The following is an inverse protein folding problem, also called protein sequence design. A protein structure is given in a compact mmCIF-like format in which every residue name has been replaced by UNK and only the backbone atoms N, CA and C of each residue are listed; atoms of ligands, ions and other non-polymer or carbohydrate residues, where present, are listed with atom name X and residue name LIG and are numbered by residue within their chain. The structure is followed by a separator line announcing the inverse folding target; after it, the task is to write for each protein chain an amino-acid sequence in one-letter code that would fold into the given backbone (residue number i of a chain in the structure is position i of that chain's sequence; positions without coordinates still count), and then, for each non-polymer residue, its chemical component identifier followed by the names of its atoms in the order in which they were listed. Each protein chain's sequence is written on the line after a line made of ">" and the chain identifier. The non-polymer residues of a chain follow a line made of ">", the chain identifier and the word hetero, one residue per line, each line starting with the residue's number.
data_IF_797476765733
#
_entry.id   IF_797476765733
#
_cell.length_a   1.000
_cell.length_b   1.000
_cell.length_c   1.000
_cell.angle_alpha   90.00
_cell.angle_beta   90.00
_cell.angle_gamma   90.00
#
_symmetry.space_group_name_H-M   'P 1'
#
loop_
_entity.id
_entity.type
_entity.pdbx_description
1 polymer ?
#
# COMPACT_ATOMS: atom_id res chain seq x y z
N UNK A 1 -4.73 -17.89 -10.22
CA UNK A 1 -4.36 -19.54 -9.42
C UNK A 1 -4.70 -18.89 -8.26
N UNK A 2 -5.41 -19.41 -6.93
CA UNK A 2 -5.14 -18.78 -5.74
C UNK A 2 -4.75 -19.77 -4.84
N UNK A 3 -3.58 -19.81 -4.12
CA UNK A 3 -2.62 -20.74 -2.83
C UNK A 3 -3.41 -20.10 -1.89
N UNK A 4 -4.19 -21.57 -0.96
CA UNK A 4 -4.42 -21.57 0.07
C UNK A 4 -3.29 -22.17 1.33
N UNK A 5 -2.98 -21.80 1.96
CA UNK A 5 -1.77 -22.59 3.29
C UNK A 5 -2.50 -22.96 4.49
N UNK A 6 -3.16 -23.83 4.94
CA UNK A 6 -3.18 -24.35 6.14
C UNK A 6 -2.46 -24.71 6.96
N UNK A 7 -2.47 -24.27 7.79
CA UNK A 7 -1.30 -24.83 9.17
C UNK A 7 -2.24 -25.84 9.77
N UNK A 8 -1.51 -27.31 9.81
CA UNK A 8 -1.52 -28.52 10.64
C UNK A 8 -0.82 -28.74 11.44
N UNK A 9 -0.96 -29.08 12.40
CA UNK A 9 -0.21 -29.70 13.25
C UNK A 9 -0.25 -30.97 13.63
N UNK A 10 0.14 -32.36 13.05
CA UNK A 10 -0.11 -33.49 13.39
C UNK A 10 0.72 -34.09 14.09
N UNK A 11 1.04 -34.84 15.24
CA UNK A 11 1.80 -35.93 16.07
C UNK A 11 2.36 -36.73 15.46
N UNK A 12 1.71 -37.39 14.02
CA UNK A 12 2.45 -38.52 13.79
C UNK A 12 2.48 -38.62 12.22
N UNK A 13 2.64 -39.12 11.10
CA UNK A 13 2.26 -39.70 9.91
C UNK A 13 0.77 -39.99 9.71
N UNK A 14 0.45 -41.32 10.77
CA UNK A 14 -0.82 -41.54 10.48
C UNK A 14 -2.22 -40.39 10.54
N UNK A 15 -1.85 -39.48 11.12
CA UNK A 15 -2.96 -38.23 11.51
C UNK A 15 -2.91 -37.31 10.49
N UNK A 16 -1.74 -37.45 9.66
CA UNK A 16 -1.46 -36.67 8.44
C UNK A 16 -2.09 -37.43 7.58
N UNK A 17 -2.34 -38.46 6.93
CA UNK A 17 -3.29 -39.17 5.97
C UNK A 17 -4.18 -39.08 5.97
N UNK A 18 -5.26 -39.17 7.63
CA UNK A 18 -6.12 -38.93 7.95
C UNK A 18 -6.94 -37.72 7.60
N UNK A 19 -6.21 -36.94 8.06
CA UNK A 19 -6.50 -35.61 7.44
C UNK A 19 -6.63 -35.45 6.16
N UNK A 20 -5.75 -35.50 5.64
CA UNK A 20 -5.15 -35.43 3.85
C UNK A 20 -6.46 -36.20 3.16
N UNK A 21 -6.51 -37.32 3.87
CA UNK A 21 -7.79 -38.43 2.94
C UNK A 21 -9.65 -37.36 3.32
N UNK A 22 -9.55 -37.02 4.25
CA UNK A 22 -10.55 -36.34 5.01
C UNK A 22 -11.08 -35.29 4.23
N UNK A 23 -9.51 -34.43 3.86
CA UNK A 23 -10.05 -33.28 3.25
C UNK A 23 -10.09 -33.36 1.68
N UNK A 24 -9.56 -34.56 1.17
CA UNK A 24 -9.60 -35.15 -0.54
C UNK A 24 -11.72 -35.44 -0.50
N UNK A 25 -12.01 -35.99 0.53
CA UNK A 25 -13.31 -36.75 0.42
C UNK A 25 -14.03 -35.06 0.42
N UNK A 26 -13.81 -34.21 1.53
CA UNK A 26 -14.96 -33.06 1.17
C UNK A 26 -14.51 -32.18 -0.32
N UNK A 27 -13.49 -32.40 -0.60
CA UNK A 27 -13.56 -31.62 -1.71
C UNK A 27 -14.25 -31.99 -2.90
N UNK A 28 -14.33 -33.68 -3.02
CA UNK A 28 -15.21 -34.26 -4.49
C UNK A 28 -16.27 -33.62 -4.59
N UNK A 29 -16.81 -32.64 -3.68
CA UNK A 29 -18.26 -31.99 -4.76
C UNK A 29 -17.73 -30.60 -5.25
N UNK A 30 -16.88 -30.41 -5.20
CA UNK A 30 -16.09 -29.26 -5.76
C UNK A 30 -15.64 -29.41 -7.46
N UNK A 31 -16.45 -28.36 -7.63
CA UNK A 31 -16.91 -28.78 -9.52
C UNK A 31 -15.40 -28.09 -10.22
N UNK A 32 -14.29 -27.55 -9.13
CA UNK A 32 -13.06 -26.86 -9.52
C UNK A 32 -12.15 -28.27 -9.34
N UNK A 33 -11.28 -27.96 -10.46
CA UNK A 33 -10.11 -29.12 -10.09
C UNK A 33 -9.32 -28.46 -9.20
N UNK A 34 -8.98 -29.51 -8.32
CA UNK A 34 -8.54 -28.95 -7.02
C UNK A 34 -7.45 -30.14 -7.02
N UNK A 35 -5.94 -30.12 -7.03
CA UNK A 35 -4.81 -30.58 -6.20
C UNK A 35 -4.32 -30.61 -5.13
N UNK A 36 -4.55 -31.72 -4.38
CA UNK A 36 -3.81 -31.34 -2.81
C UNK A 36 -2.39 -32.08 -3.03
N UNK A 37 -1.21 -31.87 -2.25
CA UNK A 37 -0.35 -32.28 -1.86
C UNK A 37 -0.38 -32.73 -0.58
N UNK A 38 0.80 -33.62 -0.16
CA UNK A 38 0.87 -34.51 0.89
C UNK A 38 1.24 -33.06 2.14
N UNK A 39 0.76 -33.26 3.47
CA UNK A 39 1.29 -32.78 4.28
C UNK A 39 3.03 -32.29 4.38
N UNK A 40 3.39 -30.99 4.61
CA UNK A 40 4.82 -31.52 4.86
C UNK A 40 5.15 -31.50 6.41
N UNK A 41 6.67 -31.68 6.29
CA UNK A 41 7.13 -31.77 7.37
C UNK A 41 7.10 -30.36 8.53
N UNK A 42 6.69 -29.45 8.03
CA UNK A 42 6.05 -28.02 8.63
C UNK A 42 5.31 -28.38 9.18
N UNK A 43 4.16 -29.60 8.86
CA UNK A 43 3.06 -29.04 9.13
C UNK A 43 1.47 -28.23 7.87
N UNK A 44 2.32 -28.18 6.70
CA UNK A 44 1.63 -27.17 5.81
C UNK A 44 0.84 -28.44 4.93
N UNK A 45 -0.49 -27.68 4.46
CA UNK A 45 -0.86 -28.33 4.08
C UNK A 45 -1.06 -27.26 2.08
N UNK A 46 -0.49 -28.07 0.91
CA UNK A 46 -0.51 -27.16 -0.31
C UNK A 46 -1.57 -27.60 -0.53
N UNK A 47 -2.64 -26.28 -1.50
CA UNK A 47 -3.79 -26.95 -2.06
C UNK A 47 -3.21 -26.17 -3.20
N UNK A 48 -3.71 -26.45 -4.55
CA UNK A 48 -4.05 -25.84 -5.99
C UNK A 48 -5.97 -25.91 -6.33
N UNK A 49 -6.14 -24.80 -6.56
CA UNK A 49 -7.84 -24.76 -7.32
C UNK A 49 -7.72 -24.38 -8.35
N UNK A 50 -8.14 -24.55 -9.49
CA UNK A 50 -8.28 -23.74 -10.76
C UNK A 50 -9.88 -23.16 -10.75
N UNK A 51 -9.69 -21.56 -10.44
CA UNK A 51 -10.90 -21.11 -10.77
C UNK A 51 -11.47 -20.95 -12.14
N UNK A 52 -13.36 -21.61 -11.85
CA UNK A 52 -13.76 -21.53 -13.02
C UNK A 52 -14.70 -20.52 -13.56
N UNK A 53 -14.81 -19.40 -12.11
CA UNK A 53 -15.05 -18.28 -12.61
C UNK A 53 -14.84 -17.47 -11.91
N UNK A 54 -15.04 -15.71 -12.07
CA UNK A 54 -14.17 -14.61 -11.58
C UNK A 54 -15.26 -14.79 -10.01
N UNK A 55 -14.12 -13.69 -9.41
CA UNK A 55 -14.65 -13.91 -7.67
C UNK A 55 -16.03 -12.88 -7.55
N UNK A 56 -16.79 -12.98 -6.53
CA UNK A 56 -17.84 -12.27 -6.83
C UNK A 56 -17.37 -10.45 -6.33
N UNK A 57 -16.29 -10.37 -5.85
CA UNK A 57 -15.90 -8.74 -5.61
C UNK A 57 -15.63 -8.75 -7.45
N UNK A 58 -15.27 -8.95 -8.01
CA UNK A 58 -14.46 -9.14 -9.33
C UNK A 58 -16.22 -8.62 -10.22
N UNK A 59 -16.97 -8.93 -9.87
CA UNK A 59 -17.83 -9.34 -11.28
C UNK A 59 -19.36 -8.21 -10.41
N UNK A 60 -19.05 -7.47 -9.09
CA UNK A 60 -20.31 -6.95 -8.29
C UNK A 60 -19.64 -5.46 -7.70
N UNK A 61 -18.01 -5.21 -7.72
CA UNK A 61 -17.32 -4.42 -7.11
C UNK A 61 -16.59 -3.58 -8.64
N UNK A 62 -16.20 -2.76 -8.42
CA UNK A 62 -15.14 -1.64 -9.21
C UNK A 62 -13.77 -1.22 -7.75
N UNK A 63 -12.17 -1.31 -8.50
CA UNK A 63 -11.48 -0.51 -7.30
C UNK A 63 -12.00 0.49 -7.46
N UNK A 64 -11.23 0.88 -5.68
CA UNK A 64 -11.27 1.67 -5.64
C UNK A 64 -10.48 2.71 -6.01
N UNK A 65 -11.73 3.87 -6.51
CA UNK A 65 -10.93 4.98 -7.28
C UNK A 65 -9.86 5.95 -6.34
N UNK A 66 -9.59 5.97 -5.30
CA UNK A 66 -9.13 6.35 -4.32
C UNK A 66 -7.55 5.84 -3.89
N UNK A 67 -7.98 4.50 -4.00
CA UNK A 67 -6.39 3.92 -3.38
C UNK A 67 -5.91 2.76 -4.95
N UNK A 68 -6.65 2.94 -6.19
CA UNK A 68 -6.60 2.52 -7.35
C UNK A 68 -6.41 1.27 -7.63
N UNK A 69 -7.34 0.71 -6.43
CA UNK A 69 -7.21 -1.18 -6.20
C UNK A 69 -6.20 -1.89 -5.28
N UNK A 70 -5.16 -1.06 -4.74
CA UNK A 70 -3.90 -1.05 -3.49
C UNK A 70 -4.31 -1.40 -2.49
N UNK A 71 -5.87 -1.30 -2.18
CA UNK A 71 -5.87 -1.36 -0.67
C UNK A 71 -5.09 -0.63 0.22
N UNK A 72 -4.56 0.48 0.28
CA UNK A 72 -3.53 1.17 1.25
C UNK A 72 -3.15 2.65 0.17
N UNK A 73 -2.67 3.52 0.71
CA UNK A 73 -2.42 4.70 0.16
C UNK A 73 -1.17 4.95 1.43
N UNK A 74 0.05 6.00 0.65
CA UNK A 74 1.07 5.99 1.89
C UNK A 74 0.52 7.10 2.69
N UNK A 75 1.05 7.08 3.93
CA UNK A 75 0.78 7.71 5.23
C UNK A 75 0.75 9.29 4.68
N UNK A 76 0.22 10.05 5.86
CA UNK A 76 0.63 11.30 5.73
C UNK A 76 1.58 12.32 6.04
N UNK A 77 2.99 11.32 6.61
CA UNK A 77 4.09 11.67 7.30
C UNK A 77 4.77 11.22 6.34
N UNK A 78 4.55 10.17 5.46
CA UNK A 78 5.62 9.70 4.29
C UNK A 78 5.79 10.83 3.33
N UNK A 79 4.35 11.27 2.95
CA UNK A 79 4.01 12.55 1.47
C UNK A 79 4.82 13.60 2.40
N UNK A 80 5.02 14.35 3.92
CA UNK A 80 5.01 15.39 4.18
C UNK A 80 7.04 15.33 3.79
N UNK A 81 7.29 14.00 4.21
CA UNK A 81 8.78 13.57 4.31
C UNK A 81 9.48 13.62 2.80
N UNK A 82 8.67 13.26 1.69
CA UNK A 82 8.74 13.41 0.07
C UNK A 82 8.41 14.74 -0.30
N UNK A 83 7.62 15.48 0.36
CA UNK A 83 7.56 17.09 0.29
C UNK A 83 8.69 17.61 0.37
N UNK A 84 9.34 16.99 1.79
CA UNK A 84 10.62 18.33 2.29
C UNK A 84 11.78 17.86 1.60
N UNK A 85 11.69 16.74 0.96
CA UNK A 85 13.04 16.08 0.14
C UNK A 85 12.99 17.15 -1.18
N UNK A 86 11.97 17.03 -1.78
CA UNK A 86 11.70 17.99 -3.00
C UNK A 86 11.95 19.20 -2.97
N UNK A 87 11.26 19.93 -1.68
CA UNK A 87 11.71 20.97 -1.62
C UNK A 87 13.72 21.14 -1.14
N UNK A 88 14.14 20.50 -1.02
CA UNK A 88 15.74 20.39 -0.11
C UNK A 88 16.38 20.34 -1.69
N UNK A 89 16.03 19.50 -2.63
CA UNK A 89 16.77 19.17 -4.20
C UNK A 89 16.07 20.20 -5.27
N UNK A 90 15.28 21.49 -4.93
CA UNK A 90 15.10 22.22 -6.33
C UNK A 90 15.93 23.50 -5.45
N UNK A 91 16.05 23.23 -3.54
CA UNK A 91 16.71 24.55 -3.04
C UNK A 91 17.95 24.54 -3.13
N UNK A 92 18.48 23.56 -4.05
CA UNK A 92 20.23 22.98 -4.18
C UNK A 92 20.57 23.69 -5.67
N UNK A 93 19.22 23.88 -6.10
CA UNK A 93 19.75 24.59 -7.45
C UNK A 93 20.31 25.81 -7.78
N UNK A 94 21.35 26.29 -7.87
CA UNK A 94 22.05 27.47 -7.85
C UNK A 94 21.07 28.66 -8.54
N UNK A 95 19.65 28.88 -8.28
CA UNK A 95 19.23 30.04 -8.74
C UNK A 95 18.59 30.82 -7.05
N UNK A 96 19.25 31.77 -7.11
CA UNK A 96 19.18 33.04 -5.82
C UNK A 96 17.57 33.74 -6.18
N UNK A 97 16.59 33.46 -4.88
CA UNK A 97 15.26 33.68 -4.88
C UNK A 97 14.06 33.33 -5.24
N UNK A 98 14.25 32.15 -5.51
CA UNK A 98 12.95 31.00 -5.60
C UNK A 98 11.79 31.25 -4.69
N UNK A 99 10.61 31.74 -5.28
CA UNK A 99 9.40 31.35 -5.14
C UNK A 99 8.92 29.88 -5.26
N UNK A 100 8.47 29.00 -4.47
CA UNK A 100 7.90 27.74 -4.19
C UNK A 100 6.58 27.75 -4.07
N UNK A 101 5.81 27.49 -4.83
CA UNK A 101 4.68 27.32 -4.68
C UNK A 101 3.78 25.98 -4.57
N UNK A 102 3.36 25.38 -3.73
CA UNK A 102 2.76 23.64 -3.15
C UNK A 102 1.41 23.60 -3.07
N UNK A 103 0.92 22.63 -3.91
CA UNK A 103 -0.26 22.86 -3.56
C UNK A 103 -0.34 21.31 -2.64
N UNK A 104 -1.04 21.01 -1.94
CA UNK A 104 -1.52 20.11 -1.01
C UNK A 104 -2.96 19.47 -0.38
N UNK A 105 -2.73 18.62 0.26
CA UNK A 105 -4.27 18.52 0.80
C UNK A 105 -4.36 18.63 2.17
N UNK A 106 -5.29 19.20 3.07
CA UNK A 106 -5.64 19.96 4.03
C UNK A 106 -4.73 18.95 5.40
N UNK A 107 -5.07 17.43 5.27
CA UNK A 107 -4.21 17.00 6.11
C UNK A 107 -2.72 16.89 6.27
N UNK A 108 -1.90 17.30 4.78
CA UNK A 108 -0.57 16.94 4.54
C UNK A 108 -0.31 18.25 4.99
N UNK A 109 -0.97 19.62 5.10
CA UNK A 109 -0.67 20.69 5.48
C UNK A 109 -0.76 21.16 7.11
N UNK A 110 -1.88 20.49 7.41
CA UNK A 110 -1.72 20.56 8.65
C UNK A 110 -0.46 19.76 9.47
N UNK A 111 0.02 18.87 9.10
CA UNK A 111 0.89 17.76 9.77
C UNK A 111 2.54 18.38 9.07
N UNK A 112 2.54 18.96 8.10
CA UNK A 112 3.95 19.93 7.77
C UNK A 112 3.97 21.51 8.93
N UNK A 113 2.97 21.81 9.25
CA UNK A 113 2.91 22.72 9.95
C UNK A 113 2.74 22.70 11.34
N UNK A 114 2.25 21.48 11.93
CA UNK A 114 2.39 21.01 13.48
C UNK A 114 3.67 20.60 13.98
N UNK A 115 3.90 19.93 12.92
CA UNK A 115 5.18 18.71 13.44
C UNK A 115 6.80 19.14 12.68
N UNK A 116 6.26 20.07 11.79
CA UNK A 116 7.65 20.13 10.61
C UNK A 116 8.05 21.72 10.76
N UNK A 117 7.89 22.31 11.00
CA UNK A 117 7.60 24.13 10.51
C UNK A 117 8.75 24.41 11.05
N UNK A 118 9.57 23.85 11.99
CA UNK A 118 11.01 24.78 12.74
C UNK A 118 11.73 24.18 10.92
N UNK A 119 11.47 23.25 10.58
CA UNK A 119 12.31 22.40 9.56
C UNK A 119 12.27 23.61 8.31
N UNK A 120 10.99 23.98 7.92
CA UNK A 120 10.67 24.40 6.20
C UNK A 120 11.15 26.15 6.88
N UNK A 121 11.16 26.87 8.11
CA UNK A 121 12.03 27.63 8.51
C UNK A 121 13.11 27.66 7.66
N UNK A 122 13.78 26.59 8.21
CA UNK A 122 15.29 26.61 8.52
C UNK A 122 15.54 26.65 6.99
N UNK A 123 14.58 25.38 6.47
CA UNK A 123 15.21 25.51 4.68
C UNK A 123 15.31 26.69 4.12
N UNK A 124 13.76 27.50 4.66
CA UNK A 124 13.98 29.21 3.65
C UNK A 124 14.66 29.66 4.04
N UNK A 125 15.42 29.60 5.45
CA UNK A 125 16.45 30.61 5.48
C UNK A 125 17.70 30.35 4.71
N UNK A 126 18.32 28.99 4.86
CA UNK A 126 19.35 27.98 4.10
C UNK A 126 19.36 28.55 2.79
N UNK A 127 18.11 28.69 1.98
CA UNK A 127 18.31 28.34 0.34
C UNK A 127 17.73 29.59 0.37
N UNK A 128 17.52 30.56 0.96
CA UNK A 128 16.77 31.68 0.77
C UNK A 128 15.57 31.82 -0.68
N UNK A 129 14.84 30.42 -0.26
CA UNK A 129 13.27 30.18 -0.80
C UNK A 129 12.21 30.80 0.31
N UNK A 130 10.98 31.29 -0.81
CA UNK A 130 10.20 31.51 -0.23
C UNK A 130 8.85 30.51 -0.10
N UNK A 131 8.07 29.95 0.31
CA UNK A 131 7.79 28.85 0.22
C UNK A 131 6.32 29.07 0.94
N UNK A 132 5.19 28.83 0.11
CA UNK A 132 3.68 29.43 -0.28
C UNK A 132 2.89 27.92 -0.46
N UNK A 133 2.10 27.65 0.96
CA UNK A 133 1.28 26.55 0.60
C UNK A 133 -0.33 27.19 -0.02
N UNK A 134 -0.98 26.38 -0.87
CA UNK A 134 -2.08 26.51 -1.55
C UNK A 134 -3.15 24.77 -1.07
N UNK A 135 -4.36 25.36 -0.10
CA UNK A 135 -4.52 23.95 0.33
C UNK A 135 -5.87 23.80 -0.84
N UNK A 136 -5.90 22.40 -0.94
CA UNK A 136 -7.25 21.96 -1.99
C UNK A 136 -7.70 20.65 -1.05
N UNK A 137 -8.28 20.61 -0.74
CA UNK A 137 -9.54 19.51 -0.36
C UNK A 137 -9.91 17.89 -1.52
N UNK A 138 -9.99 18.88 -2.74
CA UNK A 138 -10.34 17.89 -3.69
C UNK A 138 -9.13 17.50 -4.35
N UNK A 139 -7.65 17.67 -3.82
CA UNK A 139 -6.53 17.00 -4.34
C UNK A 139 -6.14 15.90 -3.40
N UNK A 140 -5.84 14.68 -4.27
CA UNK A 140 -5.66 13.15 -3.84
C UNK A 140 -5.17 13.40 -2.72
N UNK A 141 -5.04 12.84 -1.54
CA UNK A 141 -3.80 12.93 -0.48
C UNK A 141 -2.25 12.61 -0.77
N UNK A 142 -2.39 11.70 -1.29
CA UNK A 142 -0.88 11.49 -1.88
C UNK A 142 -0.16 12.24 -3.45
N UNK A 143 -1.15 13.13 -3.43
CA UNK A 143 -0.29 14.20 -4.54
C UNK A 143 -0.74 15.23 -4.26
N UNK A 144 0.86 15.63 -4.59
CA UNK A 144 1.62 17.19 -4.27
C UNK A 144 2.02 18.27 -6.00
N UNK A 145 1.57 19.32 -6.03
CA UNK A 145 2.53 19.78 -6.85
C UNK A 145 3.54 20.89 -6.55
N UNK A 146 4.53 20.98 -6.98
CA UNK A 146 5.33 22.15 -6.39
C UNK A 146 5.60 22.54 -7.92
N UNK A 147 5.31 24.33 -7.76
CA UNK A 147 5.58 25.11 -9.13
C UNK A 147 6.75 25.77 -8.59
N UNK A 148 7.83 26.21 -9.39
CA UNK A 148 8.81 26.99 -9.10
C UNK A 148 8.28 28.52 -10.03
N UNK A 149 8.53 29.69 -9.45
CA UNK A 149 7.68 30.92 -9.99
C UNK A 149 9.31 32.06 -9.84
#
# INVERSE_FOLDING_TARGET
>A
QKVGTILYHAPNEESKEIVTNALKQALKSDRSRTRILKISELGLVEMTRKRVRESLVQTLCDPCDYCEGKGYIKSPSTVCYEIIREIQRRGTDNITNKKLKIDVHPIIYDMLFEEESGLLEEMEKQNSLEITFNVSPKLHREKYYIESQ
#
